data_IF_576198232907
#
_entry.id   IF_576198232907
#
_cell.length_a   1.000
_cell.length_b   1.000
_cell.length_c   1.000
_cell.angle_alpha   90.00
_cell.angle_beta   90.00
_cell.angle_gamma   90.00
#
_symmetry.space_group_name_H-M   'P 1'
#
loop_
_entity.id
_entity.type
_entity.pdbx_description
1 polymer ?
#
# COMPACT_ATOMS: atom_id res chain seq x y z
N UNK A 1 18.25 10.93 14.52
CA UNK A 1 17.86 10.54 13.40
C UNK A 1 16.07 10.68 13.58
N UNK A 2 15.82 11.99 12.35
CA UNK A 2 14.66 12.30 12.30
C UNK A 2 14.01 10.82 11.93
N UNK A 3 13.13 10.16 12.46
CA UNK A 3 11.62 9.53 12.00
C UNK A 3 11.10 10.37 10.82
N UNK A 4 11.34 9.67 9.97
CA UNK A 4 10.51 10.76 8.66
C UNK A 4 8.91 9.60 9.04
N UNK A 5 8.02 10.45 9.46
CA UNK A 5 6.77 10.29 9.74
C UNK A 5 5.97 9.65 8.24
N UNK A 6 6.20 8.80 7.38
CA UNK A 6 6.20 8.42 6.03
C UNK A 6 5.06 7.79 6.10
N UNK A 7 3.68 8.59 6.33
CA UNK A 7 2.56 8.56 6.49
C UNK A 7 1.96 8.50 5.06
N UNK A 8 2.96 8.26 3.97
CA UNK A 8 2.58 8.02 2.50
C UNK A 8 3.63 7.55 1.75
N UNK A 9 3.35 6.61 1.15
CA UNK A 9 3.58 5.53 0.04
C UNK A 9 3.32 5.82 -1.46
N UNK A 10 4.01 5.30 -2.77
CA UNK A 10 3.52 5.16 -3.80
C UNK A 10 3.50 3.73 -3.89
N UNK A 11 1.90 3.58 -4.60
CA UNK A 11 1.83 1.83 -4.99
C UNK A 11 2.57 1.60 -6.59
N UNK A 12 3.20 0.68 -6.60
CA UNK A 12 3.85 0.02 -8.34
C UNK A 12 2.95 -1.15 -8.33
N UNK A 13 2.68 -1.15 -9.85
CA UNK A 13 2.52 -2.46 -10.29
C UNK A 13 3.26 -2.66 -11.37
N UNK A 14 3.46 -3.69 -11.97
CA UNK A 14 3.46 -4.53 -13.30
C UNK A 14 2.34 -5.05 -13.99
N UNK A 15 2.36 -4.28 -15.03
CA UNK A 15 0.75 -4.53 -15.91
C UNK A 15 1.13 -6.00 -16.66
N UNK A 16 -0.03 -6.20 -17.02
CA UNK A 16 0.08 -8.23 -17.88
C UNK A 16 0.84 -7.42 -18.99
N UNK A 17 1.75 -8.42 -19.12
CA UNK A 17 2.76 -8.48 -20.92
C UNK A 17 3.58 -7.77 -20.24
N UNK A 18 3.93 -6.75 -19.32
CA UNK A 18 4.88 -5.60 -19.58
C UNK A 18 5.99 -6.20 -18.03
N UNK A 19 7.37 -5.35 -18.34
CA UNK A 19 8.14 -5.82 -17.32
C UNK A 19 8.64 -4.81 -16.51
N UNK A 20 8.31 -3.60 -16.64
CA UNK A 20 8.64 -2.12 -16.10
C UNK A 20 7.95 -1.99 -15.13
N UNK A 21 7.88 -1.80 -13.93
CA UNK A 21 7.28 -1.73 -12.73
C UNK A 21 7.15 0.06 -12.96
N UNK A 22 5.85 0.47 -12.56
CA UNK A 22 4.54 2.12 -13.16
C UNK A 22 4.28 2.06 -11.47
N UNK A 23 4.56 3.83 -11.11
CA UNK A 23 3.13 4.43 -10.37
C UNK A 23 1.60 4.33 -10.83
N UNK A 24 1.05 3.25 -9.94
CA UNK A 24 -0.26 3.19 -10.22
C UNK A 24 -1.20 4.04 -8.96
N UNK A 25 -0.24 4.10 -7.69
CA UNK A 25 -1.18 4.77 -7.00
C UNK A 25 -0.68 5.80 -6.13
N UNK A 26 -1.25 6.73 -5.48
CA UNK A 26 -0.60 7.15 -4.00
C UNK A 26 -1.50 6.76 -2.74
N UNK A 27 -0.78 5.93 -1.56
CA UNK A 27 -1.48 5.44 -0.51
C UNK A 27 -0.80 6.18 0.60
N UNK A 28 -1.79 6.44 1.54
CA UNK A 28 -1.62 7.34 2.50
C UNK A 28 -2.45 6.81 3.99
N UNK A 29 -1.50 6.95 5.25
CA UNK A 29 -2.04 6.29 6.57
C UNK A 29 -2.75 7.94 7.10
N UNK A 30 -4.04 8.04 7.34
CA UNK A 30 -4.51 8.58 8.46
C UNK A 30 -5.14 8.37 9.81
N UNK A 31 -4.62 8.79 10.88
CA UNK A 31 -4.82 8.64 11.92
C UNK A 31 -5.87 9.50 12.54
N UNK A 32 -7.10 9.19 12.78
CA UNK A 32 -8.00 9.95 13.52
C UNK A 32 -8.34 9.72 15.06
N UNK A 33 -9.23 10.48 15.52
CA UNK A 33 -9.95 9.74 16.91
C UNK A 33 -10.49 8.25 16.75
N UNK A 34 -11.01 8.13 15.81
CA UNK A 34 -11.75 6.41 15.20
C UNK A 34 -10.47 5.51 14.85
N UNK A 35 -9.68 5.56 14.69
CA UNK A 35 -8.38 4.79 14.64
C UNK A 35 -7.69 5.18 13.25
N UNK A 36 -6.63 4.27 12.60
CA UNK A 36 -6.10 4.67 11.89
C UNK A 36 -7.14 3.90 10.39
N UNK A 37 -6.74 4.75 9.22
CA UNK A 37 -7.09 4.42 8.39
C UNK A 37 -6.48 4.25 6.86
N UNK A 38 -6.63 3.85 6.02
CA UNK A 38 -5.63 3.76 4.81
C UNK A 38 -6.58 4.46 3.73
N UNK A 39 -6.26 5.07 2.56
CA UNK A 39 -6.48 5.99 1.67
C UNK A 39 -5.97 5.79 0.46
N UNK A 40 -6.52 5.12 -0.51
CA UNK A 40 -5.75 5.34 -1.93
C UNK A 40 -6.43 6.08 -2.85
N UNK A 41 -5.61 6.64 -3.73
CA UNK A 41 -6.09 7.30 -5.06
C UNK A 41 -5.15 7.09 -5.99
N UNK A 42 -5.77 6.41 -7.31
CA UNK A 42 -4.85 5.84 -8.61
C UNK A 42 -4.27 7.62 -9.13
N UNK A 43 -2.86 7.35 -9.67
CA UNK A 43 -2.53 8.56 -10.13
C UNK A 43 -3.18 8.80 -11.49
N UNK A 44 -3.40 10.07 -12.12
CA UNK A 44 -3.77 11.07 -12.70
C UNK A 44 -3.08 10.00 -14.10
N UNK A 45 -1.65 9.86 -13.86
CA UNK A 45 -1.16 9.40 -14.93
C UNK A 45 -1.51 7.90 -15.37
N UNK A 46 -1.51 7.11 -14.43
CA UNK A 46 -2.19 5.59 -14.67
C UNK A 46 -3.12 5.65 -15.24
N UNK A 47 -4.19 6.39 -14.75
CA UNK A 47 -5.88 6.47 -15.10
C UNK A 47 -5.93 7.00 -17.06
N UNK A 48 -4.96 7.42 -17.12
CA UNK A 48 -4.75 7.63 -18.78
C UNK A 48 -4.44 6.64 -19.74
N UNK A 49 -3.35 5.89 -18.70
CA UNK A 49 -3.13 4.88 -20.07
C UNK A 49 -3.96 3.31 -20.17
N UNK A 50 -4.25 3.37 -22.01
CA UNK A 50 -5.13 2.29 -22.28
C UNK A 50 -4.66 1.03 -21.77
N UNK A 51 -4.09 0.68 -20.84
CA UNK A 51 -3.80 -0.75 -20.26
C UNK A 51 -3.52 -0.67 -18.94
N UNK A 52 -4.25 0.10 -18.15
CA UNK A 52 -4.62 0.70 -16.89
C UNK A 52 -5.52 -0.55 -16.84
N UNK A 53 -5.02 -1.45 -15.35
CA UNK A 53 -6.04 -2.68 -14.65
C UNK A 53 -6.14 -2.25 -13.34
N UNK A 54 -7.20 -2.29 -12.90
CA UNK A 54 -7.40 -2.04 -11.09
C UNK A 54 -6.55 -3.16 -9.78
N UNK A 55 -5.80 -2.68 -8.98
CA UNK A 55 -5.12 -3.21 -8.08
C UNK A 55 -6.05 -4.23 -7.83
N UNK A 56 -7.19 -4.14 -7.51
CA UNK A 56 -8.05 -5.10 -6.51
C UNK A 56 -9.30 -4.83 -7.43
N UNK A 57 -9.73 -5.42 -8.11
CA UNK A 57 -10.92 -5.59 -9.05
C UNK A 57 -12.25 -5.40 -7.90
N UNK A 58 -12.10 -6.19 -6.34
CA UNK A 58 -13.29 -5.87 -5.47
C UNK A 58 -13.08 -4.46 -4.75
N UNK A 59 -12.34 -4.58 -3.90
CA UNK A 59 -11.45 -3.06 -3.01
C UNK A 59 -11.68 -1.48 -3.57
N UNK A 60 -10.70 -1.84 -4.97
CA UNK A 60 -10.50 -1.16 -5.59
C UNK A 60 -10.93 -1.34 -7.68
N UNK A 61 -12.05 -1.06 -7.78
CA UNK A 61 -12.27 -1.82 -8.74
C UNK A 61 -12.84 -0.36 -9.78
N UNK A 62 -13.00 0.80 -9.51
CA UNK A 62 -13.05 1.85 -10.56
C UNK A 62 -11.66 2.45 -10.68
N UNK A 63 -11.45 2.42 -12.14
CA UNK A 63 -9.99 3.26 -12.71
C UNK A 63 -10.45 4.91 -12.85
N UNK A 64 -11.11 5.86 -11.66
CA UNK A 64 -11.10 7.11 -11.80
C UNK A 64 -10.22 7.55 -10.51
N UNK A 65 -10.08 9.06 -10.41
CA UNK A 65 -10.14 10.06 -9.51
C UNK A 65 -10.55 9.92 -8.17
N UNK A 66 -11.54 9.03 -7.69
CA UNK A 66 -11.83 8.36 -6.79
C UNK A 66 -10.68 8.51 -5.74
N UNK A 67 -10.95 8.50 -4.20
CA UNK A 67 -10.09 8.27 -3.51
C UNK A 67 -10.91 7.00 -2.36
N UNK A 68 -10.25 5.52 -2.66
CA UNK A 68 -10.76 4.85 -1.40
C UNK A 68 -10.42 5.08 -0.04
N UNK A 69 -11.47 4.29 0.63
CA UNK A 69 -10.82 4.74 2.34
C UNK A 69 -10.58 3.14 2.47
N UNK A 70 -9.98 2.61 3.32
CA UNK A 70 -10.43 1.35 4.16
C UNK A 70 -10.06 1.68 5.79
N UNK A 71 -11.16 1.32 6.38
CA UNK A 71 -11.03 0.81 7.72
C UNK A 71 -11.18 -0.39 8.03
N UNK A 72 -10.70 -0.96 9.15
CA UNK A 72 -10.61 -2.38 9.89
C UNK A 72 -9.31 -2.34 10.68
N UNK A 73 -9.28 -3.74 10.87
CA UNK A 73 -7.80 -4.07 11.83
C UNK A 73 -6.69 -3.67 12.00
N UNK A 74 -6.39 -3.47 10.35
CA UNK A 74 -5.12 -2.36 10.08
C UNK A 74 -5.55 -1.54 8.68
N UNK A 75 -5.18 -0.40 8.54
CA UNK A 75 -5.46 0.60 7.78
C UNK A 75 -4.81 0.14 6.39
N UNK A 76 -4.24 -1.01 6.02
CA UNK A 76 -4.34 -1.37 4.74
C UNK A 76 -5.19 -2.15 4.08
N UNK A 77 -5.71 -2.00 2.96
CA UNK A 77 -6.10 -2.36 1.86
C UNK A 77 -5.60 -3.94 1.64
N UNK A 78 -6.38 -4.98 1.78
CA UNK A 78 -6.05 -6.37 2.01
C UNK A 78 -5.08 -6.82 0.74
N UNK A 79 -5.44 -6.43 -0.65
CA UNK A 79 -4.37 -6.57 -2.08
C UNK A 79 -3.03 -6.17 -1.29
N UNK A 80 -3.18 -4.88 -1.02
CA UNK A 80 -1.32 -4.50 -0.23
C UNK A 80 -1.19 -5.17 0.65
N UNK A 81 -1.86 -5.73 1.77
CA UNK A 81 -1.38 -6.44 2.57
C UNK A 81 -0.53 -7.76 1.91
N UNK A 82 -1.18 -8.28 0.92
CA UNK A 82 -1.05 -9.97 0.10
C UNK A 82 -0.03 -9.40 -0.46
N UNK A 83 0.83 -8.30 -0.61
CA UNK A 83 2.28 -8.05 -1.47
C UNK A 83 2.79 -7.91 -0.25
N UNK A 84 2.49 -8.02 0.67
CA UNK A 84 3.56 -7.36 2.08
C UNK A 84 4.26 -8.59 2.27
N UNK A 85 5.91 -8.73 2.99
CA UNK A 85 6.47 -9.80 3.17
C UNK A 85 5.67 -10.28 4.64
N UNK A 86 5.97 -11.77 4.09
CA UNK A 86 5.43 -12.78 5.30
C UNK A 86 5.92 -12.50 6.94
N UNK A 87 5.67 -13.41 7.74
CA UNK A 87 6.35 -13.58 9.18
C UNK A 87 7.80 -13.34 8.94
N UNK A 88 8.30 -14.47 8.25
CA UNK A 88 9.82 -14.24 8.07
C UNK A 88 10.73 -13.09 7.59
N UNK A 89 9.99 -13.10 6.25
CA UNK A 89 10.69 -11.56 5.73
C UNK A 89 10.34 -10.57 6.52
N UNK A 90 9.20 -10.24 7.60
CA UNK A 90 9.08 -9.14 8.29
C UNK A 90 10.35 -8.98 9.30
N UNK A 91 10.29 -9.92 9.82
CA UNK A 91 11.41 -10.51 11.54
C UNK A 91 12.88 -10.15 10.63
N UNK A 92 13.24 -10.94 9.26
CA UNK A 92 14.48 -9.85 8.69
C UNK A 92 14.97 -8.89 8.22
N UNK A 93 13.79 -8.21 8.23
CA UNK A 93 13.78 -6.65 7.84
C UNK A 93 13.92 -5.92 8.94
N UNK A 94 13.26 -6.34 9.97
CA UNK A 94 13.38 -5.84 11.45
C UNK A 94 14.40 -6.08 12.01
N UNK A 95 15.10 -7.48 12.02
CA UNK A 95 16.87 -7.59 12.06
C UNK A 95 17.42 -6.59 11.32
N UNK A 96 17.44 -6.37 10.61
CA UNK A 96 18.37 -5.47 9.59
C UNK A 96 18.20 -4.49 10.37
N UNK A 97 17.09 -3.79 10.14
CA UNK A 97 17.23 -1.86 11.05
C UNK A 97 16.99 -2.21 12.15
N UNK A 98 17.54 -3.43 13.42
CA UNK A 98 18.00 -3.27 14.30
C UNK A 98 17.06 -3.53 15.89
N UNK A 99 15.84 -3.96 15.09
CA UNK A 99 14.98 -4.87 16.11
C UNK A 99 15.39 -5.76 17.41
N UNK A 100 14.95 -6.00 18.32
CA UNK A 100 15.21 -7.33 19.16
C UNK A 100 14.31 -8.24 18.25
N UNK A 101 14.31 -9.40 18.85
CA UNK A 101 13.64 -10.93 18.76
C UNK A 101 12.59 -10.70 19.58
N UNK A 102 12.51 -9.94 20.18
CA UNK A 102 11.32 -10.95 21.72
C UNK A 102 10.00 -9.69 21.42
N UNK A 103 9.55 -9.06 20.95
CA UNK A 103 8.35 -8.33 20.29
C UNK A 103 6.74 -8.78 19.98
N UNK A 104 6.99 -10.16 19.59
CA UNK A 104 5.84 -11.21 19.03
C UNK A 104 5.41 -11.98 19.62
N UNK A 105 4.71 -11.68 21.20
CA UNK A 105 3.81 -12.45 21.71
C UNK A 105 2.37 -11.50 21.62
#
# INVERSE_FOLDING_TARGET
MTSKNLQECFVYITLPGEKEEIVAARFEIRRSRAGPSGRLAYGRSYLQRRNAVEIDPIELQTLDGQTYVHVGDSPLFPSLRDALPDRWGRLVIDRAEGGELDDLG
#
